data_IF_584347740161
#
_entry.id   IF_584347740161
#
_cell.length_a   1.000
_cell.length_b   1.000
_cell.length_c   1.000
_cell.angle_alpha   90.00
_cell.angle_beta   90.00
_cell.angle_gamma   90.00
#
_symmetry.space_group_name_H-M   'P 1'
#
loop_
_entity.id
_entity.type
_entity.pdbx_description
1 polymer ?
#
# COMPACT_ATOMS: atom_id res chain seq x y z
N UNK A 1 40.03 14.90 -19.53
CA UNK A 1 39.12 16.03 -18.30
C UNK A 1 38.57 16.03 -18.82
N UNK A 2 36.98 15.06 -18.82
CA UNK A 2 35.90 15.47 -19.50
C UNK A 2 35.54 16.46 -18.09
N UNK A 3 35.01 17.56 -17.81
CA UNK A 3 34.64 18.47 -17.07
C UNK A 3 33.27 17.83 -16.69
N UNK A 4 32.83 17.43 -15.56
CA UNK A 4 31.30 17.55 -15.21
C UNK A 4 30.42 18.76 -15.29
N UNK A 5 29.67 18.40 -16.45
CA UNK A 5 28.95 19.50 -17.01
C UNK A 5 27.69 19.32 -16.48
N UNK A 6 27.60 20.18 -14.77
CA UNK A 6 26.14 20.17 -14.53
C UNK A 6 25.93 21.60 -14.02
N UNK A 7 24.91 22.01 -13.83
CA UNK A 7 24.35 23.67 -14.22
C UNK A 7 24.65 24.33 -13.14
N UNK A 8 25.15 25.57 -13.24
CA UNK A 8 25.57 26.01 -11.45
C UNK A 8 24.15 26.42 -11.09
N UNK A 9 23.05 26.22 -12.04
CA UNK A 9 21.57 26.45 -11.19
C UNK A 9 21.11 25.79 -10.17
N UNK A 10 21.84 24.27 -10.62
CA UNK A 10 21.07 23.24 -9.50
C UNK A 10 21.38 23.35 -7.88
N UNK A 11 21.23 23.03 -7.23
CA UNK A 11 21.19 22.93 -5.65
C UNK A 11 21.77 21.74 -4.92
N UNK A 12 22.68 21.15 -4.36
CA UNK A 12 23.25 19.95 -3.94
C UNK A 12 22.03 19.23 -3.03
N UNK A 13 21.46 17.61 -3.75
CA UNK A 13 20.35 17.32 -3.06
C UNK A 13 20.63 16.85 -1.69
N UNK A 14 22.01 16.44 -1.49
CA UNK A 14 22.67 15.80 -0.04
C UNK A 14 23.18 16.66 0.49
N UNK A 15 22.97 17.08 1.46
CA UNK A 15 23.54 18.61 2.88
C UNK A 15 24.21 18.14 3.30
N UNK A 16 25.06 19.17 4.10
CA UNK A 16 25.63 18.68 4.75
C UNK A 16 27.55 18.50 5.08
N UNK A 17 28.50 18.38 5.90
CA UNK A 17 30.04 18.40 5.61
C UNK A 17 30.21 16.83 5.84
N UNK A 18 31.15 16.94 5.09
CA UNK A 18 32.07 15.16 4.87
C UNK A 18 30.97 14.04 5.13
N UNK A 19 30.26 14.26 4.05
CA UNK A 19 29.34 12.90 3.45
C UNK A 19 30.25 11.96 2.56
N UNK A 20 30.51 10.74 2.94
CA UNK A 20 31.07 9.97 2.68
C UNK A 20 30.06 8.46 2.15
N UNK A 21 30.12 7.92 1.42
CA UNK A 21 29.60 6.66 1.35
C UNK A 21 29.66 5.76 2.20
N UNK A 22 30.02 5.55 3.35
CA UNK A 22 30.55 4.77 4.50
C UNK A 22 29.60 5.51 5.50
N UNK A 23 29.46 7.18 5.50
CA UNK A 23 28.60 8.00 6.74
C UNK A 23 27.07 7.68 6.08
N UNK A 24 26.59 7.72 4.75
CA UNK A 24 25.19 7.52 4.47
C UNK A 24 24.49 5.79 4.61
N UNK A 25 25.73 5.12 4.84
CA UNK A 25 25.89 3.89 5.12
C UNK A 25 25.58 3.26 6.68
N UNK A 26 26.08 4.61 7.34
CA UNK A 26 25.96 4.45 8.92
C UNK A 26 24.87 5.04 9.07
N UNK A 27 24.46 6.00 9.07
CA UNK A 27 23.03 6.93 8.93
C UNK A 27 22.33 5.98 8.85
N UNK A 28 22.06 5.27 7.52
CA UNK A 28 20.73 4.99 6.95
C UNK A 28 20.45 3.51 8.34
N UNK A 29 21.78 2.29 8.42
CA UNK A 29 21.90 1.53 9.60
C UNK A 29 21.30 1.82 10.73
N UNK A 30 21.75 3.23 11.03
CA UNK A 30 21.60 3.68 13.07
C UNK A 30 20.09 3.03 13.26
N UNK A 31 18.80 3.58 12.72
CA UNK A 31 18.08 3.23 13.35
C UNK A 31 17.20 1.58 13.20
N UNK A 32 18.09 0.83 12.56
CA UNK A 32 18.22 -0.70 12.33
C UNK A 32 18.76 -1.93 12.94
N UNK A 33 19.61 -1.28 13.37
CA UNK A 33 20.81 -2.26 14.11
C UNK A 33 20.55 -1.59 15.83
N UNK A 34 19.69 0.00 16.00
CA UNK A 34 19.63 -0.08 17.19
C UNK A 34 18.18 -0.47 17.50
N UNK A 35 18.33 -0.81 19.07
CA UNK A 35 16.47 -0.88 19.76
C UNK A 35 15.85 0.10 19.40
N UNK A 36 14.89 -0.14 19.20
CA UNK A 36 13.95 0.99 19.34
C UNK A 36 13.48 1.56 20.41
N UNK A 37 13.03 2.66 20.22
CA UNK A 37 12.96 3.79 21.22
C UNK A 37 11.32 3.50 21.75
N UNK A 38 11.06 4.67 22.63
CA UNK A 38 9.77 4.69 23.37
C UNK A 38 8.86 5.56 22.30
N UNK A 39 9.46 6.04 21.17
CA UNK A 39 8.34 6.43 20.19
C UNK A 39 7.56 5.71 19.46
N UNK A 40 8.94 4.49 19.12
CA UNK A 40 8.37 3.42 18.10
C UNK A 40 7.29 2.29 18.75
N UNK A 41 7.93 1.96 20.36
CA UNK A 41 6.58 1.42 20.85
C UNK A 41 5.17 1.83 20.98
N UNK A 42 5.25 3.29 21.31
CA UNK A 42 4.28 3.93 21.31
C UNK A 42 3.22 3.98 20.06
N UNK A 43 4.01 3.93 19.23
CA UNK A 43 3.43 4.20 17.79
C UNK A 43 3.11 2.61 17.17
N UNK A 44 3.79 1.76 17.36
CA UNK A 44 3.88 0.21 16.92
C UNK A 44 2.33 -0.10 17.83
N UNK A 45 2.04 -0.05 19.12
CA UNK A 45 0.85 -0.34 19.75
C UNK A 45 -0.13 0.56 19.49
N UNK A 46 -0.24 1.52 19.34
CA UNK A 46 -1.33 2.23 18.72
C UNK A 46 -1.34 1.83 17.31
N UNK A 47 -0.98 1.50 16.09
CA UNK A 47 -1.30 0.73 15.02
C UNK A 47 -1.38 -0.72 15.08
N UNK A 48 -0.86 -1.31 16.33
CA UNK A 48 -1.28 -3.19 16.38
C UNK A 48 -3.15 -2.59 17.38
N UNK A 49 -3.69 -1.85 17.97
CA UNK A 49 -4.86 -1.66 18.55
C UNK A 49 -5.80 -1.27 17.34
N UNK A 50 -5.64 -0.12 16.71
CA UNK A 50 -5.70 -0.15 15.41
C UNK A 50 -6.25 -1.42 14.68
N UNK A 51 -5.43 -2.09 14.44
CA UNK A 51 -5.15 -3.33 13.30
C UNK A 51 -6.26 -4.55 13.81
N UNK A 52 -6.37 -4.49 15.33
CA UNK A 52 -7.05 -5.66 16.25
C UNK A 52 -8.37 -5.16 16.05
N UNK A 53 -8.49 -4.14 16.36
CA UNK A 53 -9.76 -3.46 16.01
C UNK A 53 -10.43 -3.86 14.12
N UNK A 54 -9.24 -3.69 13.52
CA UNK A 54 -9.98 -3.49 12.18
C UNK A 54 -10.48 -5.44 12.29
N UNK A 55 -9.55 -6.29 12.69
CA UNK A 55 -9.78 -7.85 12.47
C UNK A 55 -11.24 -8.50 13.34
N UNK A 56 -10.89 -7.63 14.27
CA UNK A 56 -12.13 -7.73 15.16
C UNK A 56 -13.96 -7.29 14.23
N UNK A 57 -14.32 -6.06 13.63
CA UNK A 57 -14.74 -6.02 13.00
C UNK A 57 -15.16 -6.34 11.92
N UNK A 58 -14.22 -7.11 11.05
CA UNK A 58 -14.11 -7.83 10.31
C UNK A 58 -14.26 -9.46 10.34
N UNK A 59 -14.29 -9.91 11.37
CA UNK A 59 -15.04 -11.06 11.89
C UNK A 59 -16.31 -11.01 12.16
N UNK A 60 -16.39 -10.22 13.31
CA UNK A 60 -17.99 -9.82 13.27
C UNK A 60 -18.68 -9.75 12.17
N UNK A 61 -18.67 -9.11 10.61
CA UNK A 61 -19.13 -8.92 9.87
C UNK A 61 -19.19 -10.09 8.82
N UNK A 62 -18.12 -10.85 9.15
CA UNK A 62 -17.92 -12.24 8.92
C UNK A 62 -18.91 -13.71 9.22
N UNK A 63 -19.26 -13.54 10.92
CA UNK A 63 -20.15 -14.06 11.62
C UNK A 63 -21.44 -13.36 11.36
N UNK A 64 -21.75 -12.15 11.33
CA UNK A 64 -23.22 -11.71 11.46
C UNK A 64 -24.01 -11.29 10.27
N UNK A 65 -22.71 -11.38 8.64
CA UNK A 65 -23.23 -10.48 8.12
C UNK A 65 -23.06 -9.46 7.74
N UNK A 66 -22.87 -8.98 6.40
CA UNK A 66 -22.78 -7.56 5.77
C UNK A 66 -24.03 -6.62 6.48
N UNK A 67 -25.25 -6.98 6.72
CA UNK A 67 -26.36 -6.73 7.38
C UNK A 67 -26.21 -5.83 8.27
N UNK A 68 -24.94 -5.71 9.42
CA UNK A 68 -24.20 -5.34 10.23
C UNK A 68 -24.19 -4.23 9.93
N UNK A 69 -23.64 -3.69 8.55
CA UNK A 69 -23.39 -2.41 8.10
C UNK A 69 -24.74 -1.35 7.93
N UNK A 70 -24.38 -0.41 7.71
CA UNK A 70 -24.82 0.53 7.53
C UNK A 70 -25.20 0.70 6.01
N UNK A 71 -25.57 -0.21 5.27
CA UNK A 71 -25.58 -0.24 4.04
C UNK A 71 -27.74 -0.92 3.57
N UNK A 72 -28.35 -0.28 2.74
CA UNK A 72 -29.67 0.21 2.20
C UNK A 72 -29.47 -0.93 1.29
N UNK A 73 -30.68 -1.19 0.40
CA UNK A 73 -31.11 -1.57 -0.48
C UNK A 73 -30.81 -0.87 -1.86
N UNK A 74 -30.84 0.58 -1.29
CA UNK A 74 -30.96 1.99 -2.44
C UNK A 74 -29.86 2.40 -2.63
N UNK A 75 -28.85 2.05 -1.16
CA UNK A 75 -27.22 2.45 -0.98
C UNK A 75 -26.45 1.14 -0.96
N UNK A 76 -26.14 0.44 -2.10
CA UNK A 76 -25.33 -1.24 -1.33
C UNK A 76 -23.88 -1.19 -1.40
N UNK A 77 -23.36 0.30 -1.65
CA UNK A 77 -21.62 0.30 -1.44
C UNK A 77 -21.94 1.96 -1.18
N UNK A 78 -21.06 2.37 -0.26
CA UNK A 78 -20.98 3.20 0.48
C UNK A 78 -19.36 3.31 1.72
N UNK A 79 -18.85 3.33 2.28
CA UNK A 79 -17.52 3.20 3.13
C UNK A 79 -16.82 2.06 2.48
N UNK A 80 -17.25 1.02 2.32
CA UNK A 80 -16.56 0.10 1.53
C UNK A 80 -16.03 0.14 0.49
N UNK A 81 -16.68 0.34 -0.57
CA UNK A 81 -15.64 1.12 -1.89
C UNK A 81 -14.86 2.33 -2.03
N UNK A 82 -15.41 3.00 -0.77
CA UNK A 82 -14.75 4.35 -0.57
C UNK A 82 -13.25 4.41 -0.27
N UNK A 83 -13.67 3.32 0.80
CA UNK A 83 -12.19 3.24 1.60
C UNK A 83 -11.68 2.14 0.80
N UNK A 84 -11.75 1.33 -0.48
CA UNK A 84 -10.96 0.75 -1.00
C UNK A 84 -10.48 1.69 -2.24
N UNK A 85 -10.94 2.43 -3.32
CA UNK A 85 -10.63 3.65 -3.81
C UNK A 85 -10.15 4.49 -3.20
N UNK A 86 -10.20 4.81 -1.93
CA UNK A 86 -8.76 5.92 -0.96
C UNK A 86 -7.71 5.10 -1.03
N UNK A 87 -7.39 3.61 -0.26
CA UNK A 87 -6.45 3.23 -0.45
C UNK A 87 -5.70 2.96 -1.73
N UNK A 88 -6.44 2.27 -2.55
CA UNK A 88 -5.80 2.35 -3.44
C UNK A 88 -5.07 4.04 -4.50
N UNK A 89 -6.08 4.67 -3.97
CA UNK A 89 -5.51 6.28 -4.37
C UNK A 89 -4.04 6.32 -3.74
N UNK A 90 -4.02 6.05 -2.47
CA UNK A 90 -2.86 6.12 -1.56
C UNK A 90 -1.33 5.55 -2.39
N UNK A 91 -1.68 4.15 -3.07
CA UNK A 91 -0.84 3.40 -3.23
C UNK A 91 -0.23 4.11 -4.77
N UNK A 92 -1.10 4.30 -5.21
CA UNK A 92 -0.51 5.15 -6.80
C UNK A 92 0.18 6.07 -6.53
N UNK A 93 0.18 6.74 -5.45
CA UNK A 93 1.30 8.07 -5.11
C UNK A 93 2.79 7.19 -5.00
N UNK A 94 2.77 5.98 -4.57
CA UNK A 94 4.94 5.68 -4.54
C UNK A 94 4.91 4.82 -5.96
N UNK A 95 3.88 4.48 -6.62
CA UNK A 95 4.64 3.96 -8.06
C UNK A 95 5.01 4.97 -8.94
N UNK A 96 3.98 6.08 -8.66
CA UNK A 96 4.69 7.45 -9.33
C UNK A 96 6.16 7.73 -8.97
N UNK A 97 6.28 7.78 -7.82
CA UNK A 97 7.82 8.11 -7.55
C UNK A 97 8.90 7.20 -7.81
N UNK A 98 8.56 6.02 -7.40
CA UNK A 98 9.21 4.69 -7.95
C UNK A 98 9.76 4.78 -9.73
N UNK A 99 8.72 4.77 -10.61
CA UNK A 99 8.95 4.12 -11.41
C UNK A 99 8.92 5.60 -12.56
N UNK A 100 7.79 6.73 -12.59
CA UNK A 100 7.61 7.54 -13.33
C UNK A 100 8.91 8.65 -13.16
N UNK A 101 9.07 8.85 -11.69
CA UNK A 101 10.45 9.66 -11.77
C UNK A 101 11.50 9.31 -12.37
N UNK A 102 11.66 8.25 -11.98
CA UNK A 102 13.07 7.02 -12.80
C UNK A 102 13.30 7.42 -14.17
N UNK A 103 12.01 7.71 -14.74
CA UNK A 103 11.85 7.54 -16.50
C UNK A 103 12.10 8.84 -16.39
N UNK A 104 11.91 9.76 -15.77
CA UNK A 104 12.28 11.49 -15.86
C UNK A 104 13.36 11.50 -15.46
N UNK A 105 14.31 11.05 -15.12
CA UNK A 105 15.75 10.63 -14.60
C UNK A 105 15.75 11.98 -13.28
N UNK A 106 14.68 11.82 -12.61
CA UNK A 106 14.62 12.85 -11.23
C UNK A 106 15.43 12.07 -10.30
N UNK A 107 16.62 12.52 -10.08
CA UNK A 107 17.43 12.34 -8.87
C UNK A 107 17.05 12.57 -7.58
N UNK A 108 16.22 13.25 -7.26
CA UNK A 108 15.72 13.65 -6.17
C UNK A 108 14.92 12.45 -5.38
N UNK A 109 14.56 11.80 -6.28
CA UNK A 109 13.51 10.76 -5.60
C UNK A 109 14.23 9.59 -4.77
N UNK A 110 15.64 9.44 -4.94
CA UNK A 110 16.64 8.47 -4.44
C UNK A 110 16.61 8.41 -2.59
N UNK A 111 15.82 9.85 -2.48
CA UNK A 111 15.94 9.40 -0.88
C UNK A 111 14.52 9.05 0.03
N UNK A 112 13.73 8.93 -1.16
CA UNK A 112 12.12 9.06 -0.88
C UNK A 112 11.43 7.49 -1.61
N UNK A 113 11.99 6.39 -2.50
CA UNK A 113 11.68 5.97 -3.30
C UNK A 113 11.45 4.31 -2.10
N UNK A 114 12.20 3.89 -1.03
CA UNK A 114 12.33 3.16 -0.55
C UNK A 114 11.21 2.87 0.23
N UNK A 115 10.80 4.41 1.03
CA UNK A 115 9.67 4.49 1.72
C UNK A 115 8.43 4.58 0.97
N UNK A 116 8.21 5.51 -0.25
CA UNK A 116 7.28 5.24 -1.35
C UNK A 116 6.71 3.71 -1.75
N UNK A 117 7.43 3.05 -2.05
CA UNK A 117 7.35 1.40 -2.15
C UNK A 117 7.07 1.17 -0.99
N UNK A 118 7.17 1.04 0.59
CA UNK A 118 6.47 0.58 1.30
C UNK A 118 5.31 1.23 1.48
N UNK A 119 5.05 2.61 1.09
CA UNK A 119 3.68 2.89 1.38
C UNK A 119 2.96 2.26 0.79
N UNK A 120 3.43 2.01 -0.90
CA UNK A 120 2.20 1.52 -1.51
C UNK A 120 1.96 0.15 -1.35
N UNK A 121 3.07 -0.93 -0.87
CA UNK A 121 2.77 -1.99 -0.43
C UNK A 121 1.96 -2.21 0.51
N UNK A 122 1.91 -1.30 1.66
CA UNK A 122 0.97 -1.32 2.71
C UNK A 122 -0.61 -0.92 2.27
N UNK A 123 -0.75 0.27 1.29
CA UNK A 123 -1.76 0.84 0.96
C UNK A 123 -2.55 -0.24 0.44
N UNK A 124 -1.85 -0.99 -0.61
CA UNK A 124 -2.85 -1.94 -1.73
C UNK A 124 -2.74 -3.13 -0.86
N UNK A 125 -2.30 -3.70 0.43
CA UNK A 125 -2.74 -4.54 1.06
C UNK A 125 -4.04 -4.28 2.26
N UNK A 126 -4.13 -3.16 3.18
CA UNK A 126 -5.32 -2.76 3.45
C UNK A 126 -6.31 -2.32 2.04
N UNK A 127 -5.94 -2.24 0.96
CA UNK A 127 -7.06 -2.16 0.13
C UNK A 127 -7.47 -3.20 -0.36
N UNK A 128 -6.64 -4.59 -0.57
CA UNK A 128 -7.39 -5.86 -0.52
C UNK A 128 -8.23 -6.41 0.03
N UNK A 129 -8.39 -5.91 1.51
CA UNK A 129 -8.65 -6.32 2.76
C UNK A 129 -10.28 -5.73 2.44
N UNK A 130 -10.62 -4.95 1.88
CA UNK A 130 -12.26 -4.23 1.42
C UNK A 130 -12.85 -5.26 0.48
N UNK A 131 -12.28 -5.32 -0.77
CA UNK A 131 -12.51 -6.30 -1.91
C UNK A 131 -13.13 -7.91 -1.15
N UNK A 132 -12.43 -8.24 -0.51
CA UNK A 132 -12.69 -9.68 0.81
C UNK A 132 -13.96 -9.08 1.68
N UNK A 133 -13.74 -8.04 2.47
CA UNK A 133 -14.33 -8.33 3.85
C UNK A 133 -15.86 -7.82 2.65
N UNK A 134 -16.06 -6.93 1.97
CA UNK A 134 -17.41 -6.78 1.47
C UNK A 134 -18.25 -7.26 1.22
N UNK A 135 -17.46 -8.41 0.83
CA UNK A 135 -18.30 -9.81 0.01
C UNK A 135 -19.70 -10.45 1.05
N UNK A 136 -20.36 -10.56 0.63
CA UNK A 136 -21.54 -11.79 1.12
C UNK A 136 -21.14 -13.16 1.24
N UNK A 137 -20.42 -13.56 0.77
CA UNK A 137 -20.08 -14.93 0.91
C UNK A 137 -18.40 -15.03 0.59
N UNK A 138 -17.55 -14.70 1.46
CA UNK A 138 -15.83 -14.22 1.01
C UNK A 138 -15.08 -15.55 0.99
N UNK A 139 -15.80 -16.86 1.58
CA UNK A 139 -15.25 -18.20 1.39
C UNK A 139 -15.39 -19.12 -0.30
N UNK A 140 -16.28 -17.99 -0.85
CA UNK A 140 -15.97 -18.73 -2.24
C UNK A 140 -15.38 -17.44 -3.04
N UNK A 141 -14.31 -16.44 -2.92
CA UNK A 141 -13.57 -15.35 -3.47
C UNK A 141 -12.84 -15.90 -4.93
N UNK A 142 -12.66 -17.69 -4.24
CA UNK A 142 -11.38 -18.00 -5.38
C UNK A 142 -12.28 -17.95 -6.96
N UNK A 143 -14.30 -18.45 -6.74
CA UNK A 143 -14.90 -18.21 -8.44
C UNK A 143 -14.51 -16.99 -8.73
N UNK A 144 -13.54 -15.72 -8.33
CA UNK A 144 -13.23 -15.15 -9.49
C UNK A 144 -12.15 -15.30 -9.96
N UNK A 145 -11.33 -16.07 -9.91
CA UNK A 145 -10.51 -16.57 -10.72
C UNK A 145 -10.35 -17.39 -11.73
N UNK A 146 -9.93 -17.55 -13.31
CA UNK A 146 -9.90 -18.08 -14.12
C UNK A 146 -9.28 -19.38 -14.21
N UNK A 147 -10.00 -20.14 -13.41
CA UNK A 147 -9.44 -21.45 -13.14
C UNK A 147 -10.11 -22.86 -13.73
N UNK A 148 -9.62 -23.84 -14.14
CA UNK A 148 -9.78 -25.11 -14.44
C UNK A 148 -10.66 -25.95 -13.03
N UNK A 149 -12.05 -26.44 -13.90
CA UNK A 149 -12.90 -27.37 -12.87
C UNK A 149 -13.67 -28.11 -12.99
N UNK A 150 -13.94 -28.72 -12.78
CA UNK A 150 -14.90 -29.96 -12.65
C UNK A 150 -16.78 -29.17 -12.96
N UNK A 151 -17.22 -28.35 -13.11
CA UNK A 151 -18.11 -27.93 -13.46
C UNK A 151 -18.35 -27.62 -15.11
N UNK A 152 -17.82 -28.45 -15.89
CA UNK A 152 -17.69 -28.65 -16.96
C UNK A 152 -17.48 -27.38 -17.76
N UNK A 153 -15.88 -26.78 -17.27
CA UNK A 153 -15.40 -25.91 -17.62
C UNK A 153 -16.06 -24.56 -17.32
N UNK A 154 -17.21 -24.41 -16.36
CA UNK A 154 -17.34 -22.92 -16.24
C UNK A 154 -16.10 -21.57 -15.59
N UNK A 155 -16.35 -20.20 -16.48
CA UNK A 155 -15.85 -19.38 -16.37
C UNK A 155 -16.46 -18.24 -16.04
N UNK A 156 -15.75 -17.21 -15.70
CA UNK A 156 -15.85 -15.78 -15.20
C UNK A 156 -16.40 -15.03 -16.77
N UNK A 157 -17.05 -14.18 -16.37
CA UNK A 157 -17.35 -12.91 -18.17
C UNK A 157 -15.72 -12.28 -17.70
N UNK A 158 -15.06 -11.59 -18.83
CA UNK A 158 -14.28 -10.60 -19.12
C UNK A 158 -14.52 -9.27 -18.95
N UNK A 159 -16.04 -9.28 -19.22
CA UNK A 159 -16.62 -7.66 -19.34
C UNK A 159 -16.79 -6.75 -18.09
N UNK A 160 -16.59 -7.79 -17.10
CA UNK A 160 -16.99 -6.32 -15.85
C UNK A 160 -15.78 -6.03 -15.07
N UNK A 161 -15.76 -4.65 -14.86
CA UNK A 161 -14.78 -4.20 -14.19
C UNK A 161 -14.09 -4.23 -13.11
N UNK A 162 -15.18 -5.53 -12.31
CA UNK A 162 -14.54 -5.81 -11.41
C UNK A 162 -13.82 -7.52 -11.17
N UNK A 163 -13.51 -7.50 -12.58
CA UNK A 163 -12.68 -8.98 -12.60
C UNK A 163 -11.45 -8.46 -13.27
N UNK A 164 -11.47 -7.34 -13.80
CA UNK A 164 -10.19 -6.27 -14.17
C UNK A 164 -8.82 -6.06 -13.17
#
# INVERSE_FOLDING_TARGET
MSGHKESILREPLITGNDITYAKITNDILLPVENKPNKAWWIGFILSLCGATLWVVAVSYTFWFGIGAWGLNKTVGWAWDITGFVWWVGIGHAGTLISAVLLLFRQNWRNSINRSAEAMTIFAVICAATYVVSHMGRPWLAYWVLPLPNQFGSLWVNFNSPLVW
#
